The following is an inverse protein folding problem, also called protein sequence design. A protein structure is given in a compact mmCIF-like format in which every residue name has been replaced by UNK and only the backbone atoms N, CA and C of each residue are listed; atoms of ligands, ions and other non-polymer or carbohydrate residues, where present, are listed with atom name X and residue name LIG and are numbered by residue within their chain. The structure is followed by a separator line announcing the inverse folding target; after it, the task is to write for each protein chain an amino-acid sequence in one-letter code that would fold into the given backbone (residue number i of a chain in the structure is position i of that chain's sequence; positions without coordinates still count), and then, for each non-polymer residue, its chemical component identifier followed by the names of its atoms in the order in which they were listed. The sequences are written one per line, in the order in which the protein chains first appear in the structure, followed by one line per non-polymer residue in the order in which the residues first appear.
data_IF_467222652949
#
_entry.id   IF_467222652949
#
_cell.length_a   1.000
_cell.length_b   1.000
_cell.length_c   1.000
_cell.angle_alpha   90.00
_cell.angle_beta   90.00
_cell.angle_gamma   90.00
#
_symmetry.space_group_name_H-M   'P 1'
#
loop_
_entity.id
_entity.type
_entity.pdbx_description
1 polymer ?
#
# COMPACT_ATOMS: atom_id res chain seq x y z
N UNK A 1 28.25 16.24 -3.86
CA UNK A 1 26.96 16.04 -3.88
C UNK A 1 25.87 15.16 -4.97
N UNK A 2 26.97 14.58 -5.92
CA UNK A 2 26.31 13.76 -6.77
C UNK A 2 26.35 12.31 -6.20
N UNK A 3 26.78 11.63 -4.85
CA UNK A 3 26.61 10.23 -4.70
C UNK A 3 25.12 10.45 -3.67
N UNK A 4 24.92 11.49 -3.16
CA UNK A 4 23.13 11.66 -1.93
C UNK A 4 22.44 11.49 -3.39
N UNK A 5 22.25 11.76 -4.48
CA UNK A 5 21.40 12.06 -5.79
C UNK A 5 21.49 10.90 -6.10
N UNK A 6 22.46 10.09 -6.68
CA UNK A 6 22.18 8.78 -7.14
C UNK A 6 21.71 7.37 -6.14
N UNK A 7 21.99 7.52 -5.12
CA UNK A 7 21.51 7.24 -4.02
C UNK A 7 20.03 7.29 -4.04
N UNK A 8 19.81 8.14 -3.76
CA UNK A 8 18.36 9.06 -3.63
C UNK A 8 17.41 8.45 -5.13
N UNK A 9 18.22 8.36 -6.08
CA UNK A 9 17.50 7.51 -7.24
C UNK A 9 16.87 6.05 -7.10
N UNK A 10 18.10 5.15 -6.71
CA UNK A 10 18.51 4.14 -6.73
C UNK A 10 17.10 3.89 -5.46
N UNK A 11 16.69 4.35 -4.21
CA UNK A 11 15.80 4.12 -3.68
C UNK A 11 14.44 4.46 -3.86
N UNK A 12 14.49 5.60 -4.47
CA UNK A 12 13.24 6.05 -4.90
C UNK A 12 12.91 4.54 -6.24
N UNK A 13 13.28 4.22 -7.20
CA UNK A 13 13.09 2.91 -8.10
C UNK A 13 13.01 1.64 -7.72
N UNK A 14 14.06 1.39 -6.39
CA UNK A 14 13.58 0.02 -5.57
C UNK A 14 12.12 0.48 -5.15
N UNK A 15 11.74 1.27 -4.02
CA UNK A 15 10.33 1.41 -3.55
C UNK A 15 9.45 1.40 -4.79
N UNK A 16 9.47 2.00 -5.77
CA UNK A 16 8.43 1.80 -7.12
C UNK A 16 8.11 0.39 -7.25
N UNK A 17 9.55 -0.09 -7.44
CA UNK A 17 9.60 -1.50 -7.97
C UNK A 17 8.53 -2.33 -6.90
N UNK A 18 8.92 -2.30 -5.85
CA UNK A 18 7.78 -3.28 -4.57
C UNK A 18 6.65 -2.83 -4.61
N UNK A 19 6.38 -1.58 -4.91
CA UNK A 19 5.16 -1.19 -4.40
C UNK A 19 4.20 -1.80 -5.97
N UNK A 20 4.88 -1.64 -7.13
CA UNK A 20 4.35 -2.38 -8.36
C UNK A 20 4.17 -3.77 -8.38
N UNK A 21 4.86 -4.20 -7.57
CA UNK A 21 4.83 -5.75 -7.27
C UNK A 21 3.75 -5.74 -6.41
N UNK A 22 3.17 -5.33 -5.09
CA UNK A 22 1.95 -5.05 -4.31
C UNK A 22 1.35 -4.77 -4.94
N UNK A 23 0.90 -3.95 -5.91
CA UNK A 23 -0.26 -3.42 -6.72
C UNK A 23 -0.31 -4.72 -7.62
N UNK A 24 0.33 -5.17 -8.48
CA UNK A 24 -0.53 -6.34 -9.38
C UNK A 24 -0.71 -7.98 -8.75
N UNK A 25 0.15 -8.35 -7.55
CA UNK A 25 -0.36 -9.24 -6.25
C UNK A 25 -1.57 -8.64 -6.51
N UNK A 26 -2.17 -7.26 -5.18
CA UNK A 26 -3.36 -7.22 -4.79
C UNK A 26 -4.63 -7.33 -6.20
N UNK A 27 -4.14 -6.56 -7.31
CA UNK A 27 -5.11 -6.89 -8.42
C UNK A 27 -5.34 -8.19 -8.95
N UNK A 28 -4.82 -8.68 -9.13
CA UNK A 28 -4.80 -10.17 -9.22
C UNK A 28 -5.73 -10.58 -8.16
N UNK A 29 -5.28 -10.67 -6.68
CA UNK A 29 -6.22 -11.33 -6.09
C UNK A 29 -7.40 -10.49 -6.28
N UNK A 30 -7.93 -9.35 -6.37
CA UNK A 30 -9.18 -8.78 -6.03
C UNK A 30 -10.41 -9.28 -7.32
N UNK A 31 -8.86 -9.78 -8.42
CA UNK A 31 -10.42 -9.89 -10.22
C UNK A 31 -9.60 -11.81 -9.60
N UNK A 32 -9.28 -12.68 -9.57
CA UNK A 32 -9.70 -13.77 -8.45
C UNK A 32 -10.67 -14.06 -8.08
N UNK A 33 -10.86 -12.92 -6.73
CA UNK A 33 -12.37 -13.12 -5.89
C UNK A 33 -13.06 -12.89 -6.70
N UNK A 34 -13.15 -11.99 -7.07
CA UNK A 34 -14.28 -11.37 -7.96
C UNK A 34 -14.71 -12.41 -9.37
N UNK A 35 -14.15 -13.07 -9.87
CA UNK A 35 -14.46 -14.33 -11.18
C UNK A 35 -14.52 -13.05 -12.17
N UNK A 36 -13.86 -11.77 -12.17
CA UNK A 36 -13.93 -10.74 -12.98
C UNK A 36 -12.56 -11.09 -14.25
N UNK A 37 -12.70 -10.98 -15.26
CA UNK A 37 -12.25 -11.77 -16.32
C UNK A 37 -11.22 -10.70 -17.57
N UNK A 38 -11.15 -9.64 -16.89
CA UNK A 38 -10.76 -8.33 -17.94
C UNK A 38 -9.49 -8.68 -18.47
N UNK A 39 -9.24 -8.22 -20.36
CA UNK A 39 -8.25 -8.66 -20.92
C UNK A 39 -6.87 -8.31 -20.19
N UNK A 40 -6.86 -7.47 -19.73
CA UNK A 40 -5.42 -7.00 -19.14
C UNK A 40 -4.52 -8.32 -17.97
N UNK A 41 -5.97 -8.74 -17.33
CA UNK A 41 -5.90 -10.06 -16.30
C UNK A 41 -5.32 -11.28 -17.25
N UNK A 42 -5.21 -10.99 -18.25
CA UNK A 42 -4.91 -12.80 -19.07
C UNK A 42 -3.48 -12.31 -19.45
N UNK A 43 -3.02 -11.35 -19.29
CA UNK A 43 -1.61 -11.38 -19.63
C UNK A 43 -0.46 -10.73 -18.62
N UNK A 44 -1.32 -10.98 -17.46
CA UNK A 44 -0.38 -10.67 -16.17
C UNK A 44 0.42 -11.93 -15.71
N UNK A 45 2.06 -11.39 -15.90
CA UNK A 45 2.95 -13.18 -15.54
C UNK A 45 2.78 -13.59 -14.26
N UNK A 46 2.22 -14.25 -13.62
CA UNK A 46 1.62 -14.69 -12.93
C UNK A 46 0.86 -16.11 -12.45
N UNK A 47 1.93 -16.88 -12.03
CA UNK A 47 1.40 -18.17 -11.90
C UNK A 47 0.61 -18.75 -10.30
N UNK A 48 1.11 -17.51 -9.58
CA UNK A 48 0.13 -17.72 -8.04
C UNK A 48 0.46 -16.45 -7.36
N UNK A 49 -0.96 -15.79 -7.45
CA UNK A 49 -1.10 -14.79 -6.18
C UNK A 49 -1.63 -15.49 -5.01
N UNK A 50 -1.54 -15.10 -4.13
CA UNK A 50 -2.12 -15.48 -2.77
C UNK A 50 -1.95 -14.33 -1.18
N UNK A 51 -2.80 -14.31 -0.39
CA UNK A 51 -2.91 -13.64 0.33
C UNK A 51 -1.12 -13.37 1.33
N UNK A 52 -1.22 -14.78 1.62
CA UNK A 52 0.22 -15.01 1.88
C UNK A 52 1.73 -14.15 0.97
N UNK A 53 1.29 -14.54 -0.04
CA UNK A 53 2.29 -13.14 -0.76
C UNK A 53 2.57 -12.01 -0.79
N UNK A 54 0.97 -11.14 -0.97
CA UNK A 54 0.76 -10.13 -1.13
C UNK A 54 1.25 -9.25 0.45
N UNK A 55 0.70 -10.01 1.38
CA UNK A 55 1.13 -10.02 2.97
C UNK A 55 2.91 -9.87 3.22
N UNK A 56 3.73 -10.80 2.39
CA UNK A 56 4.87 -10.82 2.43
C UNK A 56 5.48 -9.42 1.84
N UNK A 57 4.80 -9.34 0.36
CA UNK A 57 5.09 -8.49 -0.09
C UNK A 57 5.16 -6.83 0.48
N UNK A 58 3.87 -6.67 1.48
CA UNK A 58 3.67 -5.47 2.19
C UNK A 58 4.41 -5.55 3.29
N UNK A 59 4.70 -6.60 3.72
CA UNK A 59 6.26 -6.28 5.07
C UNK A 59 6.95 -5.73 4.41
N UNK A 60 7.57 -5.80 3.16
CA UNK A 60 9.16 -5.59 2.31
C UNK A 60 8.97 -4.67 2.48
N UNK A 61 7.47 -3.96 1.49
CA UNK A 61 7.58 -2.55 1.21
C UNK A 61 7.30 -1.53 2.63
N UNK A 62 6.79 -1.71 3.68
CA UNK A 62 6.64 -1.45 5.06
C UNK A 62 8.32 -1.29 5.29
N UNK A 63 8.78 -2.42 5.80
CA UNK A 63 10.17 -2.25 6.05
C UNK A 63 10.98 -1.40 5.24
N UNK A 64 11.05 -1.62 4.04
CA UNK A 64 12.03 -0.64 2.97
C UNK A 64 11.00 0.55 3.67
N UNK A 65 10.24 1.31 3.44
CA UNK A 65 9.63 2.38 3.05
C UNK A 65 9.80 3.15 5.36
N UNK A 66 9.82 2.44 6.18
CA UNK A 66 10.88 2.96 7.12
C UNK A 66 12.05 2.89 7.34
N UNK A 67 12.70 2.54 6.68
CA UNK A 67 13.90 2.24 7.02
C UNK A 67 14.63 3.33 6.21
N UNK A 68 13.96 3.87 5.07
CA UNK A 68 14.49 5.01 4.12
C UNK A 68 13.38 6.26 4.23
N UNK A 69 12.55 6.51 5.12
CA UNK A 69 11.65 7.18 5.48
C UNK A 69 12.12 8.59 4.78
N UNK A 70 12.96 9.52 5.32
CA UNK A 70 13.38 10.85 5.13
C UNK A 70 13.73 11.00 3.34
N UNK A 71 13.67 9.68 2.80
CA UNK A 71 13.76 10.35 1.55
C UNK A 71 12.76 9.67 0.52
N UNK A 72 12.02 8.70 1.34
CA UNK A 72 10.59 8.23 0.38
C UNK A 72 9.20 9.54 0.96
N UNK A 73 9.34 10.12 2.15
CA UNK A 73 8.26 11.04 2.51
C UNK A 73 7.43 11.33 1.68
N UNK A 74 8.47 12.51 1.01
CA UNK A 74 8.17 13.23 0.03
C UNK A 74 7.37 12.77 -1.14
N UNK A 75 8.42 11.57 -1.45
CA UNK A 75 8.16 10.51 -3.07
C UNK A 75 6.50 10.22 -2.40
N UNK A 76 6.44 9.35 -1.75
CA UNK A 76 5.51 8.67 -1.40
C UNK A 76 3.73 9.67 -1.78
N UNK A 77 3.67 10.73 -0.77
CA UNK A 77 3.10 12.05 -0.89
C UNK A 77 2.66 12.46 -2.47
N UNK A 78 4.03 12.69 -3.23
CA UNK A 78 3.55 12.37 -4.65
C UNK A 78 2.49 11.64 -5.50
N UNK A 79 3.17 10.39 -5.10
CA UNK A 79 2.33 8.76 -5.60
C UNK A 79 0.36 8.93 -4.94
N UNK A 80 0.36 9.42 -3.93
CA UNK A 80 -0.51 9.83 -3.62
C UNK A 80 -1.44 11.02 -4.20
N UNK A 81 -0.63 12.05 -4.40
CA UNK A 81 -1.18 13.08 -4.60
C UNK A 81 -1.87 12.89 -6.20
N UNK A 82 -0.91 12.14 -7.12
CA UNK A 82 -1.32 11.75 -8.17
C UNK A 82 -2.84 10.96 -8.58
N UNK A 83 -2.64 9.78 -7.61
CA UNK A 83 -3.63 8.78 -7.17
C UNK A 83 -4.87 9.71 -6.89
N UNK A 84 -4.90 10.50 -5.99
CA UNK A 84 -6.23 11.24 -5.43
C UNK A 84 -6.36 12.19 -7.08
N UNK A 85 -5.68 12.63 -7.91
CA UNK A 85 -5.96 13.42 -9.12
C UNK A 85 -6.82 12.59 -10.18
N UNK A 86 -6.45 11.26 -10.39
CA UNK A 86 -6.83 10.34 -11.15
C UNK A 86 -8.38 10.17 -10.26
N UNK A 87 -8.12 9.29 -9.08
CA UNK A 87 -9.60 9.32 -8.88
C UNK A 87 -10.65 10.20 -8.42
N UNK A 88 -10.24 11.65 -8.39
CA UNK A 88 -11.34 12.91 -8.88
C UNK A 88 -12.22 12.53 -9.83
N UNK A 89 -11.60 12.26 -10.98
CA UNK A 89 -12.17 11.74 -12.45
C UNK A 89 -13.80 11.18 -12.48
N UNK A 90 -13.67 10.19 -11.01
CA UNK A 90 -14.73 9.35 -11.06
C UNK A 90 -15.43 9.34 -9.12
N UNK A 91 -16.21 10.25 -9.13
CA UNK A 91 -17.02 10.19 -7.95
C UNK A 91 -16.92 9.53 -6.20
N UNK A 92 -17.96 8.09 -7.66
CA UNK A 92 -18.41 6.85 -7.01
C UNK A 92 -17.32 6.31 -6.49
N UNK A 93 -16.11 5.74 -7.36
CA UNK A 93 -14.54 5.30 -7.06
C UNK A 93 -14.22 5.77 -6.06
N UNK A 94 -14.37 7.15 -5.79
CA UNK A 94 -13.44 8.24 -4.54
C UNK A 94 -14.24 7.47 -3.43
N UNK A 95 -15.19 8.28 -3.72
CA UNK A 95 -16.35 7.23 -2.34
C UNK A 95 -15.96 5.97 -1.63
N UNK A 96 -15.97 5.02 -2.59
CA UNK A 96 -15.36 3.41 -2.48
C UNK A 96 -14.28 3.71 -1.79
N UNK A 97 -13.06 4.08 -2.16
CA UNK A 97 -11.60 4.16 -1.93
C UNK A 97 -11.65 4.60 -0.89
N UNK A 98 -12.24 5.69 -0.31
CA UNK A 98 -11.98 6.18 1.13
C UNK A 98 -13.34 5.62 1.88
N UNK A 99 -13.74 4.56 1.80
CA UNK A 99 -14.67 3.83 2.56
C UNK A 99 -13.34 2.44 2.95
N UNK A 100 -12.70 2.02 1.87
CA UNK A 100 -12.16 0.73 1.73
C UNK A 100 -10.70 1.32 2.69
N UNK A 101 -10.07 2.45 2.46
CA UNK A 101 -8.71 2.87 3.52
C UNK A 101 -9.28 2.65 4.73
N UNK A 102 -10.75 2.63 5.48
CA UNK A 102 -11.15 2.29 6.57
C UNK A 102 -10.65 1.09 7.34
N UNK A 103 -10.93 0.10 6.07
CA UNK A 103 -10.18 -1.32 5.96
C UNK A 103 -9.39 -1.93 6.30
N UNK A 104 -8.97 -2.86 7.15
CA UNK A 104 -7.52 -4.02 6.92
C UNK A 104 -7.67 -4.62 5.45
N UNK A 105 -6.67 -4.02 4.63
CA UNK A 105 -6.25 -4.42 3.68
C UNK A 105 -6.41 -6.05 3.27
N UNK A 106 -5.67 -6.65 3.79
CA UNK A 106 -5.34 -8.27 4.23
C UNK A 106 -6.45 -9.29 4.74
N UNK A 107 -7.21 -8.34 5.97
CA UNK A 107 -8.42 -9.56 6.53
C UNK A 107 -9.78 -9.05 5.49
N UNK A 108 -10.22 -7.83 5.11
CA UNK A 108 -11.10 -7.55 4.43
C UNK A 108 -10.72 -7.24 2.98
N UNK A 109 -10.02 -8.56 2.55
CA UNK A 109 -9.63 -8.48 0.62
C UNK A 109 -10.88 -8.72 -0.03
N UNK A 110 -11.93 -9.56 0.97
CA UNK A 110 -13.45 -10.11 -0.36
C UNK A 110 -13.78 -8.62 -0.77
N UNK A 111 -13.96 -7.76 0.85
CA UNK A 111 -15.23 -6.48 0.24
C UNK A 111 -14.61 -5.64 -0.64
N UNK A 112 -13.00 -5.34 -0.23
CA UNK A 112 -12.55 -4.70 -0.95
C UNK A 112 -12.51 -5.24 -2.54
N UNK A 113 -12.63 -6.84 -2.82
CA UNK A 113 -12.74 -7.10 -4.25
C UNK A 113 -13.80 -7.03 -4.97
N UNK A 114 -14.99 -6.89 -3.92
CA UNK A 114 -16.70 -6.59 -4.46
C UNK A 114 -16.54 -5.05 -5.23
N UNK A 115 -16.00 -4.70 -4.18
CA UNK A 115 -16.41 -2.91 -4.43
C UNK A 115 -15.33 -2.62 -5.11
N UNK A 116 -14.40 -3.26 -5.96
CA UNK A 116 -13.26 -2.40 -6.90
C UNK A 116 -13.58 -3.49 -8.18
N UNK A 117 -13.68 -4.80 -7.86
CA UNK A 117 -13.85 -5.40 -9.34
C UNK A 117 -14.60 -4.47 -10.80
N UNK A 118 -15.80 -3.97 -10.39
CA UNK A 118 -16.33 -3.06 -11.48
C UNK A 118 -15.20 -2.37 -12.05
N UNK A 119 -14.38 -2.28 -11.62
CA UNK A 119 -13.47 -0.87 -12.25
C UNK A 119 -12.46 -1.55 -13.02
N UNK A 120 -12.04 -2.76 -13.34
CA UNK A 120 -11.23 -3.40 -13.88
C UNK A 120 -10.60 -3.14 -15.13
N UNK A 121 -12.15 -2.95 -15.86
CA UNK A 121 -12.08 -2.64 -17.38
C UNK A 121 -11.49 -0.98 -17.71
N UNK A 122 -11.40 -0.30 -16.40
CA UNK A 122 -10.65 1.21 -16.50
C UNK A 122 -9.34 0.70 -15.86
N UNK A 123 -8.48 -0.11 -16.28
CA UNK A 123 -7.50 -0.57 -15.84
C UNK A 123 -6.25 0.44 -14.81
N UNK A 124 -6.16 1.90 -15.36
CA UNK A 124 -5.80 2.80 -14.98
C UNK A 124 -6.36 3.40 -13.68
N UNK A 125 -7.47 3.89 -13.36
CA UNK A 125 -8.34 4.12 -12.12
C UNK A 125 -8.37 2.66 -11.25
N UNK A 126 -8.35 1.53 -11.79
CA UNK A 126 -8.43 0.50 -10.97
C UNK A 126 -6.98 0.54 -10.34
N UNK A 127 -6.01 0.34 -10.90
CA UNK A 127 -4.53 0.28 -10.53
C UNK A 127 -4.24 1.54 -9.57
N UNK A 128 -4.72 2.47 -9.99
CA UNK A 128 -4.44 3.41 -9.20
C UNK A 128 -5.04 3.61 -7.77
N UNK A 129 -6.71 3.02 -8.03
CA UNK A 129 -7.23 3.15 -6.10
C UNK A 129 -6.77 1.51 -5.54
N UNK A 130 -5.80 1.13 -6.31
CA UNK A 130 -4.99 -0.50 -5.51
C UNK A 130 -4.03 0.45 -4.97
N UNK A 131 -2.68 1.12 -5.82
CA UNK A 131 -1.98 1.71 -5.70
C UNK A 131 -2.04 2.61 -4.20
N UNK A 132 -3.66 3.11 -3.98
CA UNK A 132 -3.79 4.36 -2.58
C UNK A 132 -3.99 3.43 -1.84
N UNK A 133 -4.77 2.28 -1.81
CA UNK A 133 -4.94 1.61 -0.44
C UNK A 133 -4.04 0.52 -0.32
N UNK A 134 -3.19 0.15 -0.74
CA UNK A 134 -1.54 0.25 -0.49
C UNK A 134 -0.78 0.68 0.43
N UNK A 135 -0.87 2.16 -0.25
CA UNK A 135 0.13 3.44 0.25
C UNK A 135 -0.32 3.64 1.82
N UNK A 136 -1.90 3.69 1.54
CA UNK A 136 -2.38 4.19 2.63
C UNK A 136 -2.58 2.88 3.88
N UNK A 137 -2.64 1.82 3.58
CA UNK A 137 -2.20 0.47 4.04
C UNK A 137 -0.59 0.68 4.98
N UNK A 138 0.05 0.98 3.98
CA UNK A 138 1.82 0.63 4.57
C UNK A 138 1.86 2.27 5.62
N UNK A 139 1.47 3.65 5.41
CA UNK A 139 1.54 4.65 6.29
C UNK A 139 1.03 3.65 7.58
N UNK A 140 -0.39 3.64 7.56
CA UNK A 140 -1.21 3.35 8.95
C UNK A 140 -0.02 1.96 10.13
N UNK A 141 -0.03 1.01 9.34
CA UNK A 141 1.04 0.16 9.30
C UNK A 141 2.52 0.73 10.50
N UNK A 142 3.05 1.38 9.58
CA UNK A 142 3.84 2.42 10.12
C UNK A 142 3.60 2.69 11.44
N UNK A 143 2.68 3.77 10.93
CA UNK A 143 2.06 4.64 12.35
C UNK A 143 1.57 4.22 13.70
N UNK A 144 0.94 3.04 13.18
CA UNK A 144 0.39 2.32 14.80
C UNK A 144 1.58 1.30 15.16
N UNK A 145 3.32 0.89 14.21
CA UNK A 145 4.21 0.35 14.61
C UNK A 145 4.65 1.73 15.96
N UNK A 146 4.64 2.83 15.31
CA UNK A 146 5.21 3.94 16.26
C UNK A 146 4.15 3.98 17.33
N UNK A 147 3.07 3.87 17.53
CA UNK A 147 2.05 4.81 18.66
C UNK A 147 2.16 3.06 19.47
N UNK A 148 2.44 1.94 18.98
CA UNK A 148 2.85 1.04 20.49
C UNK A 148 4.29 1.13 20.57
N UNK A 149 4.97 1.36 20.32
CA UNK A 149 6.67 1.88 20.68
C UNK A 149 6.73 2.87 21.93
N UNK A 150 5.71 3.69 21.31
CA UNK A 150 5.62 5.22 22.63
C UNK A 150 4.80 4.80 24.18
N UNK A 151 3.48 3.65 23.80
CA UNK A 151 2.95 2.84 24.44
C UNK A 151 3.50 2.52 25.47
N UNK A 152 4.72 1.52 24.76
CA UNK A 152 5.22 0.25 25.83
C UNK A 152 6.47 1.66 26.54
N UNK A 153 7.25 2.20 25.91
CA UNK A 153 7.88 3.32 26.18
C UNK A 153 7.74 4.00 27.64
N UNK A 154 6.21 4.10 27.65
CA UNK A 154 5.21 4.78 28.43
C UNK A 154 4.59 3.95 29.75
N UNK A 155 5.16 2.58 29.61
CA UNK A 155 4.88 1.39 30.14
C UNK A 155 6.14 1.60 30.98
N UNK A 156 6.90 1.23 30.21
CA UNK A 156 8.27 1.04 30.82
C UNK A 156 8.91 2.21 31.65
N UNK A 157 8.91 3.01 31.40
CA UNK A 157 9.17 4.51 32.05
C UNK A 157 8.02 4.70 33.43
N UNK A 158 6.94 4.10 33.97
CA UNK A 158 6.14 3.96 34.87
C UNK A 158 6.03 2.75 35.87
N UNK A 159 6.74 1.41 35.50
CA UNK A 159 6.78 0.22 35.87
C UNK A 159 8.02 0.24 36.36
N UNK A 160 9.00 0.37 36.62
CA UNK A 160 10.56 0.70 37.03
C UNK A 160 10.68 1.45 37.77
N UNK A 161 10.53 1.41 39.47
CA UNK A 161 10.91 2.43 40.37
C UNK A 161 12.24 3.03 40.14
N UNK A 162 11.76 4.47 40.13
CA UNK A 162 12.98 5.34 40.07
C UNK A 162 13.76 5.47 41.33
N UNK A 163 14.58 4.22 41.15
CA UNK A 163 15.44 3.89 42.65
C UNK A 163 16.72 5.40 42.11
N UNK A 164 16.49 6.29 43.31
CA UNK A 164 17.80 7.58 43.22
C UNK A 164 18.27 6.93 45.04
#
# INVERSE_FOLDING_TARGET
MFFRRRQRKKTKNQFKHLLDEAIILFQTIILQQSGTNAEKFKVLPIKKASIDNLSDCLITVKNYTKKNQDTLQKYIQVLRDECINDLKQDEDLSHIVLELMKRNLIADNNDIALYLAPYADNWNLFSNAVQFLILNHIIKSINRDRQKSKISSMIENNILPQNG
#
